data_IF_859857906826
#
_entry.id   IF_859857906826
#
_cell.length_a   1.000
_cell.length_b   1.000
_cell.length_c   1.000
_cell.angle_alpha   90.00
_cell.angle_beta   90.00
_cell.angle_gamma   90.00
#
_symmetry.space_group_name_H-M   'P 1'
#
loop_
_entity.id
_entity.type
_entity.pdbx_description
1 polymer ?
#
# COMPACT_ATOMS: atom_id res chain seq x y z
N UNK A 1 5.09 -16.57 30.92
CA UNK A 1 4.13 -16.35 30.40
C UNK A 1 3.85 -15.60 28.99
N UNK A 2 3.59 -16.33 27.66
CA UNK A 2 3.42 -15.78 26.50
C UNK A 2 1.87 -15.18 26.97
N UNK A 3 1.87 -13.62 26.99
CA UNK A 3 0.49 -13.03 26.88
C UNK A 3 0.34 -13.11 25.35
N UNK A 4 -0.70 -13.49 24.73
CA UNK A 4 -1.57 -13.06 23.37
C UNK A 4 -1.85 -11.42 23.35
N UNK A 5 -0.63 -10.91 22.91
CA UNK A 5 -0.81 -9.49 22.41
C UNK A 5 -1.17 -9.19 21.58
N UNK A 6 -2.50 -9.07 20.85
CA UNK A 6 -3.02 -8.79 19.59
C UNK A 6 -2.99 -7.15 19.27
N UNK A 7 -1.93 -6.27 19.77
CA UNK A 7 -2.15 -5.04 19.64
C UNK A 7 -0.81 -4.71 18.48
N UNK A 8 -1.25 -4.64 17.51
CA UNK A 8 0.14 -4.34 16.16
C UNK A 8 0.02 -3.04 16.48
N UNK A 9 1.44 -2.28 16.46
CA UNK A 9 1.71 -1.12 16.37
C UNK A 9 1.47 -0.64 15.31
N UNK A 10 0.93 0.69 15.19
CA UNK A 10 0.29 1.35 13.87
C UNK A 10 1.06 1.70 12.78
N UNK A 11 2.42 1.91 12.97
CA UNK A 11 3.80 1.49 12.11
C UNK A 11 3.76 0.43 11.49
N UNK A 12 3.25 -0.75 11.84
CA UNK A 12 3.26 -2.42 11.22
C UNK A 12 1.95 -2.89 11.21
N UNK A 13 0.94 -2.04 11.26
CA UNK A 13 -0.03 -1.96 10.46
C UNK A 13 -0.47 -1.41 8.68
N UNK A 14 -1.11 -2.60 8.64
CA UNK A 14 -1.47 -1.89 6.94
C UNK A 14 -2.15 -0.56 6.61
N UNK A 15 -2.32 0.34 7.75
CA UNK A 15 -2.75 1.51 8.19
C UNK A 15 -1.53 2.29 7.70
N UNK A 16 0.07 2.11 8.30
CA UNK A 16 0.69 2.62 8.51
C UNK A 16 1.69 2.47 7.23
N UNK A 17 1.58 1.18 6.37
CA UNK A 17 2.51 1.30 5.45
C UNK A 17 1.53 2.33 4.12
N UNK A 18 0.22 2.50 4.45
CA UNK A 18 -0.50 3.04 3.33
C UNK A 18 0.54 4.32 2.99
N UNK A 19 1.14 5.01 4.04
CA UNK A 19 2.27 5.93 3.92
C UNK A 19 3.29 5.95 2.83
N UNK A 20 3.64 4.54 3.07
CA UNK A 20 4.55 4.05 1.91
C UNK A 20 4.54 4.30 0.71
N UNK A 21 3.34 3.82 0.20
CA UNK A 21 2.72 3.36 -1.30
C UNK A 21 2.44 5.47 -1.63
N UNK A 22 1.38 6.05 -0.72
CA UNK A 22 2.02 7.60 -1.18
C UNK A 22 2.99 8.25 -1.39
N UNK A 23 4.40 7.56 -0.41
CA UNK A 23 5.37 8.80 -0.68
C UNK A 23 6.39 7.87 -1.81
N UNK A 24 6.10 7.61 -2.67
CA UNK A 24 6.15 7.22 -4.14
C UNK A 24 5.62 7.91 -4.86
N UNK A 25 4.52 8.60 -5.12
CA UNK A 25 4.25 9.35 -5.60
C UNK A 25 4.32 11.28 -5.69
N UNK A 26 3.84 11.84 -6.45
CA UNK A 26 3.15 11.67 -7.50
C UNK A 26 3.06 11.40 -9.07
N UNK A 27 4.08 11.10 -9.70
CA UNK A 27 4.07 10.55 -10.82
C UNK A 27 3.51 8.88 -10.60
N UNK A 28 2.66 8.61 -12.10
CA UNK A 28 2.20 7.61 -12.43
C UNK A 28 3.37 6.29 -12.44
N UNK A 29 2.85 5.19 -11.61
CA UNK A 29 4.21 3.63 -11.59
C UNK A 29 3.25 3.03 -12.27
N UNK A 30 4.39 1.91 -12.89
CA UNK A 30 3.45 0.35 -13.03
C UNK A 30 3.21 -0.14 -11.71
N UNK A 31 2.24 -0.89 -11.65
CA UNK A 31 2.01 -1.83 -10.26
C UNK A 31 2.97 -2.49 -9.82
N UNK A 32 3.58 -3.26 -10.53
CA UNK A 32 4.30 -4.44 -10.12
C UNK A 32 5.76 -3.54 -9.89
N UNK A 33 6.31 -2.55 -10.49
CA UNK A 33 7.04 -1.41 -9.58
C UNK A 33 6.91 -0.75 -8.52
N UNK A 34 5.73 -0.61 -8.43
CA UNK A 34 5.54 -0.03 -6.90
C UNK A 34 5.48 -1.02 -5.81
N UNK A 35 5.17 -2.62 -6.09
CA UNK A 35 5.36 -3.53 -5.15
C UNK A 35 6.69 -3.99 -5.50
N UNK A 36 7.65 -3.41 -5.96
CA UNK A 36 9.29 -3.79 -5.95
C UNK A 36 9.67 -2.89 -5.42
N UNK A 37 9.00 -1.36 -5.07
CA UNK A 37 10.04 -0.88 -4.02
C UNK A 37 9.68 -0.53 -2.74
N UNK A 38 8.06 -0.58 -2.45
CA UNK A 38 7.28 -0.54 -1.04
C UNK A 38 7.20 -2.10 -0.61
N UNK A 39 7.35 -3.53 -1.18
CA UNK A 39 7.09 -4.48 -0.91
C UNK A 39 7.89 -4.98 0.43
N UNK A 40 8.70 -4.56 0.62
CA UNK A 40 9.70 -5.36 1.57
C UNK A 40 8.63 -4.33 3.17
N UNK A 41 7.98 -3.57 3.07
CA UNK A 41 7.13 -2.75 4.05
C UNK A 41 5.49 -3.61 4.63
N UNK A 42 5.39 -4.33 3.63
CA UNK A 42 4.11 -5.54 3.44
C UNK A 42 4.50 -7.10 3.78
N UNK A 43 3.85 -7.29 4.83
CA UNK A 43 3.78 -9.29 5.31
C UNK A 43 3.81 -9.90 4.31
N UNK A 44 2.70 -9.54 3.45
CA UNK A 44 2.67 -10.39 2.38
C UNK A 44 1.97 -9.82 0.78
N UNK A 45 1.62 -10.25 -0.23
CA UNK A 45 1.41 -9.33 -1.11
C UNK A 45 -0.32 -9.17 -1.36
N UNK A 46 -0.90 -9.91 0.27
CA UNK A 46 -2.58 -9.38 0.07
C UNK A 46 -2.48 -8.54 1.18
N UNK A 47 -1.43 -7.72 2.35
CA UNK A 47 -1.45 -6.95 2.71
C UNK A 47 -1.30 -5.77 1.62
N UNK A 48 -0.41 -5.94 0.72
CA UNK A 48 -0.40 -4.84 -0.15
C UNK A 48 -1.38 -4.33 -0.96
N UNK A 49 -2.36 -5.55 -1.62
CA UNK A 49 -3.39 -5.22 -2.13
C UNK A 49 -4.65 -4.85 -1.41
N UNK A 50 -4.74 -4.97 -0.17
CA UNK A 50 -5.50 -4.57 0.90
C UNK A 50 -4.97 -2.57 0.95
N UNK A 51 -3.73 -2.27 0.91
CA UNK A 51 -3.34 -0.88 1.02
C UNK A 51 -3.75 -0.86 0.13
N UNK A 52 -3.88 -1.52 -1.19
CA UNK A 52 -4.50 -0.09 -2.44
C UNK A 52 -5.51 0.20 -2.62
N UNK A 53 -6.24 -0.89 -1.97
CA UNK A 53 -7.65 -0.75 -2.12
C UNK A 53 -8.72 -0.17 -1.18
N UNK A 54 -7.42 0.03 -0.07
CA UNK A 54 -7.54 1.38 0.91
C UNK A 54 -7.68 2.90 0.64
N UNK A 55 -6.43 2.61 -0.05
CA UNK A 55 -6.40 3.88 -0.87
C UNK A 55 -7.54 4.75 -2.31
N UNK A 56 -7.17 3.52 -3.11
CA UNK A 56 -8.25 3.40 -4.13
C UNK A 56 -9.71 3.97 -3.72
N UNK A 57 -10.25 3.31 -2.66
CA UNK A 57 -11.80 3.87 -1.79
C UNK A 57 -11.77 4.98 -1.19
N UNK A 58 -10.51 5.70 -1.02
CA UNK A 58 -10.21 6.73 -0.07
C UNK A 58 -9.84 7.95 -1.41
N UNK A 59 -10.20 7.52 -2.39
CA UNK A 59 -9.83 8.77 -3.50
C UNK A 59 -8.24 9.21 -3.74
N UNK A 60 -7.20 8.10 -2.78
CA UNK A 60 -5.69 8.56 -3.35
C UNK A 60 -5.19 8.18 -4.22
N UNK A 61 -5.64 7.17 -4.57
CA UNK A 61 -4.97 6.88 -6.10
C UNK A 61 -6.20 5.99 -7.09
N UNK A 62 -5.74 6.24 -8.20
CA UNK A 62 -6.62 5.02 -9.33
C UNK A 62 -5.53 4.43 -9.60
N UNK A 63 -6.13 2.96 -10.24
CA UNK A 63 -5.61 2.18 -11.31
C UNK A 63 -6.08 1.90 -12.70
N UNK A 64 -5.01 2.36 -13.73
CA UNK A 64 -5.11 2.35 -14.81
C UNK A 64 -5.28 0.69 -15.21
N UNK A 65 -6.10 -0.42 -15.61
CA UNK A 65 -6.13 -1.71 -16.18
C UNK A 65 -5.64 -1.77 -17.07
N UNK A 66 -6.00 -0.45 -18.04
CA UNK A 66 -5.24 -0.27 -19.61
C UNK A 66 -3.80 -0.66 -19.46
N UNK A 67 -3.05 0.17 -18.83
CA UNK A 67 -1.46 0.32 -18.64
C UNK A 67 -0.78 -0.36 -17.46
N UNK A 68 -1.72 -1.06 -16.57
CA UNK A 68 -1.03 -1.38 -15.29
C UNK A 68 -0.50 -0.28 -14.73
N UNK A 69 -1.10 0.87 -14.60
CA UNK A 69 -0.54 1.82 -13.77
C UNK A 69 -0.95 2.47 -12.45
N UNK A 70 -0.56 2.53 -11.64
CA UNK A 70 -1.43 3.39 -10.30
C UNK A 70 -0.64 4.86 -10.46
N UNK A 71 -1.85 5.14 -10.88
CA UNK A 71 -2.10 7.19 -10.68
C UNK A 71 -2.38 7.55 -9.48
N UNK A 72 -1.37 8.26 -8.47
CA UNK A 72 -2.08 9.02 -7.81
C UNK A 72 -2.50 10.10 -8.09
N UNK A 73 -3.79 10.27 -7.12
CA UNK A 73 -5.02 11.83 -6.94
C UNK A 73 -3.47 13.05 -6.48
N UNK A 74 -3.69 14.44 -6.84
CA UNK A 74 -3.33 15.59 -6.20
C UNK A 74 -3.98 15.88 -4.74
#
# INVERSE_FOLDING_TARGET
MITPNKAVPLSASVLGNLTHVLKVGPESIRLADLFQQVGDKFESIDQFLLALDVLFLLDRLTVDFGTEKVVYAA
#
